data_IF_759113776907
#
_entry.id   IF_759113776907
#
_cell.length_a   1.000
_cell.length_b   1.000
_cell.length_c   1.000
_cell.angle_alpha   90.00
_cell.angle_beta   90.00
_cell.angle_gamma   90.00
#
_symmetry.space_group_name_H-M   'P 1'
#
loop_
_entity.id
_entity.type
_entity.pdbx_description
1 polymer ?
#
# COMPACT_ATOMS: atom_id res chain seq x y z
N UNK A 1 -9.67 -13.63 26.84
CA UNK A 1 -8.19 -13.92 26.62
C UNK A 1 -8.06 -12.73 25.71
N UNK A 2 -8.15 -11.35 25.94
CA UNK A 2 -7.49 -10.66 25.19
C UNK A 2 -6.03 -10.66 24.61
N UNK A 3 -5.94 -11.76 23.95
CA UNK A 3 -4.50 -11.66 23.08
C UNK A 3 -3.97 -11.15 22.11
N UNK A 4 -3.70 -9.99 23.32
CA UNK A 4 -3.07 -8.61 22.24
C UNK A 4 -2.05 -9.43 21.26
N UNK A 5 -2.25 -9.56 19.98
CA UNK A 5 -0.96 -9.19 19.29
C UNK A 5 0.38 -8.84 19.56
N UNK A 6 1.29 -9.45 19.41
CA UNK A 6 2.53 -8.59 19.88
C UNK A 6 2.70 -7.38 19.08
N UNK A 7 2.82 -6.09 19.83
CA UNK A 7 3.03 -5.00 19.39
C UNK A 7 4.36 -4.86 18.53
N UNK A 8 4.55 -4.73 17.22
CA UNK A 8 5.88 -4.60 16.66
C UNK A 8 6.24 -3.02 16.70
N UNK A 9 7.78 -3.43 16.76
CA UNK A 9 8.49 -2.04 16.75
C UNK A 9 8.31 -1.32 15.76
N UNK A 10 8.24 0.42 16.06
CA UNK A 10 8.37 1.22 15.19
C UNK A 10 9.96 1.42 14.24
N UNK A 11 10.23 1.81 13.25
CA UNK A 11 9.15 2.56 12.19
C UNK A 11 8.49 1.36 11.84
N UNK A 12 7.46 1.10 11.00
CA UNK A 12 6.78 0.03 10.21
C UNK A 12 6.93 0.01 8.97
N UNK A 13 7.82 -0.39 8.05
CA UNK A 13 6.90 -0.17 6.39
C UNK A 13 6.27 -1.34 5.45
N UNK A 14 5.10 -0.81 5.43
CA UNK A 14 4.15 -1.58 5.01
C UNK A 14 3.29 -1.30 3.31
N UNK A 15 3.32 -2.74 2.80
CA UNK A 15 3.03 -2.41 2.04
C UNK A 15 2.02 -2.89 1.32
N UNK A 16 0.91 -2.38 0.57
CA UNK A 16 -0.55 -2.52 0.26
C UNK A 16 -0.86 -3.12 -1.08
N UNK A 17 -0.98 -4.76 -1.17
CA UNK A 17 -0.71 -4.90 -2.39
C UNK A 17 -1.69 -5.98 -2.83
N UNK A 18 -2.30 -6.00 -4.21
CA UNK A 18 -3.32 -7.39 -4.82
C UNK A 18 -3.08 -6.93 -6.01
N UNK A 19 -3.46 -8.07 -6.67
CA UNK A 19 -2.99 -8.39 -8.03
C UNK A 19 -4.13 -7.86 -9.05
N UNK A 20 -5.42 -8.31 -7.88
CA UNK A 20 -6.55 -7.73 -8.44
C UNK A 20 -6.87 -5.80 -8.48
N UNK A 21 -7.25 -5.74 -9.45
CA UNK A 21 -7.50 -4.23 -9.72
C UNK A 21 -9.37 -3.78 -9.26
N UNK A 22 -8.93 -2.46 -8.49
CA UNK A 22 -10.11 -2.53 -7.95
C UNK A 22 -10.46 -2.91 -6.66
N UNK A 23 -9.85 -3.77 -5.87
CA UNK A 23 -10.05 -4.39 -4.50
C UNK A 23 -9.70 -2.85 -3.64
N UNK A 24 -9.81 -1.65 -3.71
CA UNK A 24 -9.55 -0.82 -2.55
C UNK A 24 -8.22 -0.38 -1.91
N UNK A 25 -7.02 -0.93 -2.99
CA UNK A 25 -5.64 -0.47 -2.38
C UNK A 25 -5.22 0.26 -2.24
N UNK A 26 -5.26 1.44 -2.69
CA UNK A 26 -5.24 2.78 -3.04
C UNK A 26 -6.36 3.45 -1.48
N UNK A 27 -7.31 3.12 -1.70
CA UNK A 27 -8.92 3.63 -0.55
C UNK A 27 -7.87 2.95 0.96
N UNK A 28 -7.59 1.89 0.84
CA UNK A 28 -7.21 1.06 2.16
C UNK A 28 -5.85 1.99 2.66
N UNK A 29 -5.00 2.14 1.49
CA UNK A 29 -3.65 3.02 1.90
C UNK A 29 -4.27 4.45 2.56
N UNK A 30 -4.57 5.35 1.76
CA UNK A 30 -5.08 6.48 2.03
C UNK A 30 -6.15 6.52 3.25
N UNK A 31 -6.89 5.59 3.59
CA UNK A 31 -7.32 5.95 4.51
C UNK A 31 -7.31 5.27 6.04
N UNK A 32 -5.80 4.48 5.83
CA UNK A 32 -5.49 4.20 7.10
C UNK A 32 -4.21 4.83 7.35
N UNK A 33 -3.42 6.23 6.45
CA UNK A 33 -3.06 6.70 6.68
C UNK A 33 -3.06 7.69 7.20
N UNK A 34 -4.46 8.31 6.98
CA UNK A 34 -5.32 9.62 7.73
C UNK A 34 -5.15 9.09 8.69
N UNK A 35 -6.10 7.60 9.38
CA UNK A 35 -6.38 7.38 10.77
C UNK A 35 -5.07 7.34 11.39
N UNK A 36 -4.04 6.80 10.69
CA UNK A 36 -2.76 6.98 11.26
C UNK A 36 -2.14 8.40 11.97
N UNK A 37 -2.20 9.04 11.27
CA UNK A 37 -1.95 10.63 11.47
C UNK A 37 -2.89 11.19 12.31
N UNK A 38 -4.00 10.56 12.33
CA UNK A 38 -4.97 12.05 13.27
C UNK A 38 -5.12 11.13 14.91
N UNK A 39 -4.23 10.23 14.61
CA UNK A 39 -3.56 9.69 16.22
C UNK A 39 -2.37 9.71 16.70
N UNK A 40 -1.70 11.23 15.66
CA UNK A 40 -0.21 12.07 16.07
C UNK A 40 0.95 11.17 15.47
N UNK A 41 0.74 10.20 14.97
CA UNK A 41 1.62 9.14 14.20
C UNK A 41 1.81 9.78 12.88
N UNK A 42 3.36 9.49 13.01
CA UNK A 42 3.78 10.72 11.60
C UNK A 42 4.01 9.64 10.42
N UNK A 43 3.03 9.25 9.33
CA UNK A 43 2.96 8.87 8.39
C UNK A 43 3.67 9.35 7.18
N UNK A 44 3.93 8.32 6.26
CA UNK A 44 3.99 8.64 4.66
C UNK A 44 3.66 7.75 4.31
N UNK A 45 3.54 8.41 2.85
CA UNK A 45 2.48 7.41 1.73
C UNK A 45 3.25 7.92 0.83
N UNK A 46 3.83 6.16 0.41
CA UNK A 46 4.43 6.43 -1.00
C UNK A 46 3.77 5.75 -2.51
N UNK A 47 3.15 6.72 -2.61
CA UNK A 47 2.52 5.85 -4.40
C UNK A 47 3.03 5.62 -5.64
N UNK A 48 3.00 4.47 -5.96
CA UNK A 48 3.90 3.58 -6.59
C UNK A 48 3.03 3.27 -7.95
N UNK A 49 1.73 3.37 -7.84
CA UNK A 49 1.00 3.38 -9.24
C UNK A 49 0.98 4.59 -9.95
N UNK A 50 1.39 4.67 -11.04
CA UNK A 50 1.41 5.57 -12.31
C UNK A 50 0.38 6.66 -12.35
N UNK A 51 -1.12 5.74 -11.92
CA UNK A 51 -2.16 6.46 -12.30
C UNK A 51 -2.40 7.64 -10.51
N UNK A 52 -1.41 7.86 -9.78
CA UNK A 52 -1.55 8.75 -8.97
C UNK A 52 -2.50 8.66 -8.17
N UNK A 53 -3.31 7.59 -7.66
CA UNK A 53 -4.46 7.31 -7.00
C UNK A 53 -4.59 7.92 -5.76
N UNK A 54 -3.19 7.65 -5.19
CA UNK A 54 -3.18 8.10 -3.61
C UNK A 54 -2.77 9.04 -3.62
N UNK A 55 -1.87 10.00 -4.74
CA UNK A 55 -1.75 11.24 -4.33
C UNK A 55 -2.60 12.01 -4.46
N UNK A 56 -3.56 12.13 -5.53
CA UNK A 56 -4.60 12.86 -6.05
C UNK A 56 -5.32 12.51 -4.76
N UNK A 57 -6.23 11.61 -4.39
CA UNK A 57 -6.63 11.27 -3.08
C UNK A 57 -6.20 11.83 -1.80
N UNK A 58 -4.85 12.65 -1.81
CA UNK A 58 -4.86 13.26 -0.67
C UNK A 58 -4.50 14.55 -1.30
N UNK A 59 -4.94 15.43 -1.98
CA UNK A 59 -5.07 16.81 -2.80
C UNK A 59 -3.79 17.24 -3.00
N UNK A 60 -2.48 15.95 -3.15
CA UNK A 60 -1.06 16.59 -4.35
C UNK A 60 -1.70 16.46 -5.92
N UNK A 61 -1.13 17.34 -6.35
CA UNK A 61 -1.41 17.83 -7.68
C UNK A 61 -0.52 16.00 -8.20
N UNK A 62 -0.72 15.32 -9.45
CA UNK A 62 0.19 14.33 -10.24
C UNK A 62 0.83 15.16 -11.60
N UNK A 63 0.87 16.42 -11.60
CA UNK A 63 1.88 16.90 -13.12
C UNK A 63 2.37 18.18 -12.12
N UNK A 64 3.38 18.47 -12.87
CA UNK A 64 3.95 19.61 -12.48
C UNK A 64 4.79 19.64 -11.36
N UNK A 65 5.25 18.51 -10.84
CA UNK A 65 5.98 18.11 -9.71
C UNK A 65 7.42 18.61 -10.21
N UNK A 66 8.33 18.50 -9.10
CA UNK A 66 9.59 19.01 -9.31
C UNK A 66 10.67 17.49 -9.63
N UNK A 67 9.36 16.93 -8.12
CA UNK A 67 10.21 15.32 -8.00
C UNK A 67 9.07 14.76 -7.80
N UNK A 68 9.19 13.38 -8.21
CA UNK A 68 8.13 12.37 -7.99
C UNK A 68 8.87 11.02 -7.68
N UNK A 69 8.12 10.08 -7.50
CA UNK A 69 8.75 8.60 -7.53
C UNK A 69 9.41 8.13 -8.72
N UNK A 70 8.86 8.52 -10.19
CA UNK A 70 9.64 8.88 -11.26
C UNK A 70 11.34 9.02 -11.08
N UNK A 71 11.61 9.98 -10.37
CA UNK A 71 12.81 10.70 -10.18
C UNK A 71 13.52 9.72 -9.33
N UNK A 72 13.05 9.58 -8.22
CA UNK A 72 13.55 8.43 -7.18
C UNK A 72 13.93 7.28 -7.73
N UNK A 73 13.17 5.95 -8.06
CA UNK A 73 13.63 4.92 -8.75
C UNK A 73 14.27 4.90 -10.16
N UNK A 74 14.22 6.19 -11.00
CA UNK A 74 14.81 6.24 -12.27
C UNK A 74 16.22 6.62 -12.18
N UNK A 75 16.23 8.31 -11.74
CA UNK A 75 17.12 8.94 -11.07
C UNK A 75 18.48 8.87 -10.12
N UNK A 76 17.63 8.08 -9.11
CA UNK A 76 18.50 8.00 -7.98
C UNK A 76 18.16 9.33 -6.99
N UNK A 77 17.05 10.01 -7.54
CA UNK A 77 17.42 11.93 -6.96
C UNK A 77 16.54 10.89 -4.83
N UNK A 78 17.66 11.89 -4.23
CA UNK A 78 17.15 11.33 -2.73
C UNK A 78 15.26 11.93 -2.56
N UNK A 79 15.12 10.50 -2.14
CA UNK A 79 13.60 10.77 -1.74
C UNK A 79 12.90 11.91 -0.96
N UNK A 80 13.45 12.64 0.20
CA UNK A 80 13.19 13.48 0.78
C UNK A 80 13.14 14.88 -0.33
N UNK A 81 13.73 14.59 -1.05
CA UNK A 81 13.28 16.15 -2.25
C UNK A 81 11.84 15.40 -2.62
N UNK A 82 11.16 14.65 -2.89
CA UNK A 82 10.19 13.89 -3.19
C UNK A 82 8.95 14.05 -2.48
N UNK A 83 9.13 14.32 -1.39
CA UNK A 83 8.26 13.64 0.07
C UNK A 83 7.22 15.69 -0.39
N UNK A 84 5.86 15.29 0.08
CA UNK A 84 5.26 16.75 0.25
C UNK A 84 4.42 16.70 1.19
N UNK A 85 4.31 16.90 1.93
CA UNK A 85 3.12 17.63 3.22
C UNK A 85 1.49 17.73 2.74
N UNK A 86 0.15 17.10 3.29
CA UNK A 86 -0.57 17.07 2.75
C UNK A 86 -1.40 17.93 3.78
N UNK A 87 -2.49 17.92 3.63
CA UNK A 87 -3.50 19.04 4.39
C UNK A 87 -3.68 18.19 5.82
N UNK A 88 -3.44 17.35 6.34
CA UNK A 88 -3.63 16.34 6.98
C UNK A 88 -2.18 16.75 7.96
N UNK A 89 -2.53 16.99 9.33
CA UNK A 89 -1.39 16.83 9.89
C UNK A 89 -0.48 15.80 10.55
N UNK A 90 0.72 15.35 10.32
CA UNK A 90 1.66 13.98 10.30
C UNK A 90 1.26 13.05 9.52
N UNK A 91 0.56 13.00 8.31
CA UNK A 91 0.75 13.02 6.89
C UNK A 91 1.40 13.69 5.90
N UNK A 92 2.38 12.87 5.36
CA UNK A 92 3.16 13.41 3.71
C UNK A 92 3.10 12.09 2.66
N UNK A 93 2.83 12.64 1.56
CA UNK A 93 2.81 11.54 0.33
C UNK A 93 4.23 12.17 -0.49
N UNK A 94 4.63 10.45 -0.31
CA UNK A 94 5.70 10.70 -1.90
C UNK A 94 5.12 10.51 -3.48
N UNK A 95 5.30 11.39 -3.71
CA UNK A 95 3.67 11.49 -5.14
C UNK A 95 4.43 10.42 -6.14
N UNK A 96 3.31 9.88 -7.21
CA UNK A 96 3.63 9.11 -8.15
C UNK A 96 3.15 10.10 -9.29
N UNK A 97 4.07 10.09 -10.56
CA UNK A 97 3.71 11.11 -11.61
C UNK A 97 3.32 9.99 -12.92
N UNK A 98 2.60 10.21 -13.87
CA UNK A 98 2.63 9.45 -15.24
C UNK A 98 3.95 9.11 -15.78
N UNK A 99 5.23 9.59 -15.79
CA UNK A 99 6.28 9.15 -16.01
C UNK A 99 6.80 7.90 -15.53
N UNK A 100 5.93 7.95 -14.27
CA UNK A 100 6.41 6.34 -13.36
C UNK A 100 5.85 4.69 -14.66
N UNK A 101 5.06 5.07 -15.39
CA UNK A 101 4.41 4.17 -16.20
C UNK A 101 5.42 3.74 -16.87
N UNK A 102 6.51 4.46 -17.59
CA UNK A 102 7.88 4.25 -18.58
C UNK A 102 8.80 4.03 -17.36
N UNK A 103 8.95 3.58 -16.30
CA UNK A 103 10.54 3.70 -14.95
C UNK A 103 10.55 1.61 -15.49
N UNK A 104 9.62 1.09 -16.12
CA UNK A 104 9.99 -0.74 -15.86
C UNK A 104 10.70 -0.60 -16.98
N UNK A 105 10.18 -0.06 -18.32
CA UNK A 105 11.21 -0.06 -19.43
C UNK A 105 12.94 0.59 -18.78
N UNK A 106 13.27 1.80 -18.27
CA UNK A 106 14.13 2.70 -17.88
C UNK A 106 14.89 1.27 -17.04
N UNK A 107 14.10 1.07 -15.94
CA UNK A 107 15.37 -0.05 -15.45
C UNK A 107 15.22 -1.09 -15.65
N UNK A 108 14.79 -1.42 -17.00
CA UNK A 108 15.31 -3.11 -17.03
C UNK A 108 16.54 -3.44 -17.49
N UNK A 109 17.43 -2.19 -17.31
CA UNK A 109 18.91 -2.50 -17.84
C UNK A 109 19.70 -1.61 -16.49
N UNK A 110 18.62 -1.30 -15.14
CA UNK A 110 19.53 -1.16 -14.38
C UNK A 110 20.20 -1.75 -13.16
N UNK A 111 21.19 -1.32 -12.80
CA UNK A 111 21.64 -2.60 -11.70
C UNK A 111 20.88 -2.19 -10.16
N UNK A 112 20.65 -3.42 -9.54
CA UNK A 112 19.92 -3.24 -8.28
C UNK A 112 18.55 -2.93 -8.16
N UNK A 113 18.13 -3.19 -9.32
CA UNK A 113 16.66 -2.30 -10.35
C UNK A 113 15.53 -2.70 -9.12
N UNK A 114 15.72 -3.82 -8.70
CA UNK A 114 14.61 -4.28 -7.62
C UNK A 114 14.69 -4.07 -6.06
N UNK A 115 15.40 -3.20 -6.12
CA UNK A 115 16.12 -2.37 -4.16
C UNK A 115 16.13 -0.62 -4.66
N UNK A 116 15.94 -0.16 -5.55
CA UNK A 116 15.41 1.12 -5.87
C UNK A 116 14.82 1.62 -4.27
N UNK A 117 13.71 1.29 -4.39
CA UNK A 117 12.97 1.76 -3.51
C UNK A 117 13.88 1.49 -1.80
N UNK A 118 14.56 0.68 -1.43
CA UNK A 118 14.22 0.28 -0.42
C UNK A 118 15.88 0.84 0.08
N UNK A 119 16.57 1.06 -1.28
CA UNK A 119 17.74 2.26 -1.02
C UNK A 119 17.34 3.41 -0.61
N UNK A 120 16.13 4.22 -0.94
CA UNK A 120 16.04 5.22 -1.20
C UNK A 120 15.32 5.86 0.36
N UNK A 121 14.68 4.24 0.79
CA UNK A 121 14.18 4.44 2.08
C UNK A 121 14.46 4.27 3.07
N UNK A 122 16.04 4.06 3.28
CA UNK A 122 17.02 3.89 3.88
C UNK A 122 17.59 5.07 4.82
N UNK A 123 17.09 6.27 4.14
CA UNK A 123 17.89 7.51 4.18
C UNK A 123 16.50 8.55 5.82
N UNK A 124 15.19 8.11 5.40
CA UNK A 124 14.29 8.64 5.91
C UNK A 124 12.89 8.10 6.40
N UNK A 125 13.42 6.48 6.50
CA UNK A 125 12.22 5.60 6.91
C UNK A 125 11.86 5.97 8.56
N UNK A 126 13.16 5.83 9.45
CA UNK A 126 13.29 6.53 11.03
C UNK A 126 12.75 7.71 11.45
N UNK A 127 12.75 8.57 10.22
CA UNK A 127 11.47 9.49 10.66
C UNK A 127 10.17 9.53 10.93
N UNK A 128 9.50 8.42 10.11
CA UNK A 128 8.02 8.34 10.23
C UNK A 128 7.92 7.00 11.18
N UNK A 129 7.24 7.02 11.76
CA UNK A 129 6.37 5.86 12.28
C UNK A 129 5.62 4.93 11.90
N UNK A 130 5.25 5.40 10.57
CA UNK A 130 5.05 4.32 10.04
C UNK A 130 4.40 4.94 7.81
N UNK A 131 5.49 3.57 7.25
CA UNK A 131 5.55 4.32 5.68
C UNK A 131 4.55 3.30 5.31
N UNK A 132 3.74 3.52 4.27
CA UNK A 132 2.55 2.86 3.65
C UNK A 132 2.74 2.78 2.21
N UNK A 133 3.37 1.81 1.42
CA UNK A 133 3.38 2.02 -0.16
C UNK A 133 2.01 1.08 -0.49
N UNK A 134 1.42 2.21 -1.52
CA UNK A 134 0.90 1.92 -2.33
C UNK A 134 0.77 1.26 -3.72
N UNK A 135 0.95 -0.06 -3.61
CA UNK A 135 1.47 -0.89 -4.52
C UNK A 135 0.06 -0.74 -6.04
N UNK A 136 0.87 -0.82 -7.09
CA UNK A 136 -0.41 -1.17 -8.45
C UNK A 136 -0.67 -2.26 -8.33
N UNK A 137 -1.52 -2.42 -9.59
CA UNK A 137 -2.18 -3.76 -9.58
C UNK A 137 -1.36 -5.27 -10.34
N UNK A 138 -0.08 -4.73 -11.07
CA UNK A 138 0.38 -5.29 -11.65
C UNK A 138 1.58 -6.01 -10.68
N UNK A 139 1.85 -7.44 -10.59
CA UNK A 139 3.06 -7.81 -10.20
C UNK A 139 4.46 -7.46 -10.95
N UNK A 140 4.69 -6.16 -11.48
CA UNK A 140 5.92 -5.25 -12.07
C UNK A 140 7.26 -5.05 -11.45
N UNK A 141 7.74 -4.65 -12.17
CA UNK A 141 9.05 -3.95 -10.78
C UNK A 141 8.84 -2.75 -10.28
N UNK A 142 7.66 -2.13 -10.08
CA UNK A 142 7.05 -0.95 -9.29
C UNK A 142 6.44 -1.73 -7.72
N UNK A 143 5.84 -3.31 -8.06
CA UNK A 143 5.07 -3.78 -7.11
C UNK A 143 6.75 -4.64 -6.63
N UNK A 144 7.52 -5.07 -7.28
CA UNK A 144 8.66 -5.58 -6.44
C UNK A 144 9.69 -5.00 -5.97
N UNK A 145 9.84 -3.79 -6.59
CA UNK A 145 10.21 -2.14 -5.44
C UNK A 145 9.42 -2.23 -4.10
N UNK A 146 8.48 -2.10 -4.51
CA UNK A 146 7.56 -2.32 -2.87
C UNK A 146 7.64 -2.92 -1.41
N UNK A 147 7.27 -4.49 -2.47
CA UNK A 147 7.61 -5.34 -1.54
C UNK A 147 9.14 -5.39 -0.81
N UNK A 148 10.28 -5.42 -1.94
CA UNK A 148 11.50 -5.88 -1.01
C UNK A 148 11.94 -4.60 -0.15
N UNK A 149 11.10 -3.11 -0.36
CA UNK A 149 11.50 -2.16 0.53
C UNK A 149 10.67 -2.32 1.84
N UNK A 150 9.38 -3.04 1.82
CA UNK A 150 8.61 -2.87 3.16
C UNK A 150 9.08 -4.28 4.17
N UNK A 151 8.77 -4.31 5.70
CA UNK A 151 9.04 -5.55 6.17
C UNK A 151 7.26 -6.24 6.47
N UNK A 152 6.24 -5.92 5.91
CA UNK A 152 4.88 -6.39 5.84
C UNK A 152 4.10 -6.00 4.89
N UNK A 153 3.51 -6.81 4.55
CA UNK A 153 2.56 -6.78 3.36
C UNK A 153 0.90 -7.14 3.82
N UNK A 154 0.31 -5.75 3.48
CA UNK A 154 -1.19 -5.41 4.11
C UNK A 154 -2.40 -5.97 2.83
N UNK A 155 -2.75 -7.07 2.90
CA UNK A 155 -3.58 -7.05 1.46
C UNK A 155 -5.29 -7.26 1.75
N UNK A 156 -6.11 -6.26 1.16
CA UNK A 156 -7.06 -5.58 1.60
C UNK A 156 -7.50 -6.66 0.55
N UNK A 157 -8.94 -7.41 0.17
CA UNK A 157 -9.51 -8.10 -0.71
C UNK A 157 -11.08 -7.94 -0.88
N UNK A 158 -11.54 -8.31 -1.63
CA UNK A 158 -12.80 -7.95 -1.78
C UNK A 158 -13.80 -9.27 -1.67
N UNK A 159 -14.77 -8.99 -0.76
CA UNK A 159 -15.75 -10.37 -0.08
C UNK A 159 -16.69 -10.82 -1.37
N UNK A 160 -16.05 -11.39 -2.27
CA UNK A 160 -16.32 -12.44 -3.93
C UNK A 160 -15.46 -13.28 -4.35
N UNK A 161 -16.54 -14.15 -4.61
CA UNK A 161 -16.25 -15.60 -4.94
C UNK A 161 -14.20 -16.26 -5.45
N UNK A 162 -13.59 -15.30 -6.06
CA UNK A 162 -12.58 -15.49 -6.35
C UNK A 162 -11.32 -14.84 -5.55
N UNK A 163 -11.93 -14.39 -4.73
CA UNK A 163 -11.02 -13.63 -3.14
C UNK A 163 -9.71 -14.94 -2.80
N UNK A 164 -10.21 -15.75 -2.83
CA UNK A 164 -9.21 -16.98 -2.04
C UNK A 164 -7.97 -17.46 -3.37
N UNK A 165 -8.45 -17.06 -4.73
CA UNK A 165 -7.48 -17.62 -5.69
C UNK A 165 -6.37 -16.65 -5.92
N UNK A 166 -7.44 -15.34 -5.98
CA UNK A 166 -5.98 -14.28 -6.47
C UNK A 166 -5.18 -13.99 -4.70
N UNK A 167 -5.91 -14.06 -3.78
CA UNK A 167 -5.00 -14.36 -2.63
C UNK A 167 -3.85 -15.38 -2.42
N UNK A 168 -3.98 -16.82 -2.70
CA UNK A 168 -3.21 -17.36 -3.00
C UNK A 168 -2.04 -17.27 -4.51
N UNK A 169 -2.74 -16.78 -5.07
CA UNK A 169 -1.39 -15.85 -6.26
C UNK A 169 -0.81 -14.94 -5.88
N UNK A 170 -0.99 -14.16 -5.20
CA UNK A 170 -0.47 -12.76 -4.42
C UNK A 170 0.20 -13.32 -3.06
N UNK A 171 -0.05 -14.80 -2.61
CA UNK A 171 0.73 -15.17 -1.43
C UNK A 171 2.70 -16.00 -2.37
N UNK A 172 2.11 -16.73 -3.31
CA UNK A 172 3.32 -17.33 -3.76
C UNK A 172 4.18 -16.19 -4.61
N UNK A 173 3.71 -15.23 -5.04
CA UNK A 173 5.09 -14.28 -5.62
C UNK A 173 5.78 -13.38 -4.41
N UNK A 174 4.60 -13.22 -2.92
CA UNK A 174 5.64 -12.67 -1.78
C UNK A 174 6.45 -13.75 -0.98
N UNK A 175 6.56 -15.05 -1.55
CA UNK A 175 6.98 -15.99 -0.68
C UNK A 175 8.13 -15.96 -1.75
N UNK A 176 8.08 -16.20 -3.48
CA UNK A 176 9.24 -16.10 -3.83
C UNK A 176 10.49 -14.73 -3.92
N UNK A 177 9.07 -13.70 -3.47
CA UNK A 177 10.47 -11.98 -2.96
C UNK A 177 11.28 -11.74 -2.02
N UNK A 178 10.32 -12.88 -1.11
CA UNK A 178 10.91 -13.37 0.43
C UNK A 178 12.28 -14.11 0.35
N UNK A 179 12.33 -15.24 -0.48
CA UNK A 179 13.38 -15.77 -0.83
C UNK A 179 14.79 -15.36 -1.53
N UNK A 180 14.14 -14.56 -2.80
CA UNK A 180 15.24 -13.93 -3.58
C UNK A 180 15.90 -12.66 -3.25
N UNK A 181 15.25 -11.45 -2.32
CA UNK A 181 14.86 -10.40 -2.36
C UNK A 181 14.87 -9.52 -0.80
N UNK A 182 13.88 -10.13 0.00
CA UNK A 182 13.69 -9.19 1.44
C UNK A 182 13.32 -10.92 1.92
N UNK A 183 14.21 -11.19 2.87
CA UNK A 183 14.13 -12.53 3.88
C UNK A 183 12.98 -12.63 5.25
N UNK A 184 12.82 -10.88 5.32
CA UNK A 184 11.96 -10.65 6.77
C UNK A 184 10.57 -10.31 6.11
N UNK A 185 10.41 -10.28 5.18
CA UNK A 185 8.99 -9.72 4.26
C UNK A 185 8.01 -10.61 4.53
N UNK A 186 6.71 -10.26 5.16
CA UNK A 186 6.14 -11.20 5.54
C UNK A 186 4.18 -10.69 5.40
N UNK A 187 3.34 -11.60 4.74
CA UNK A 187 1.87 -10.91 4.84
C UNK A 187 1.30 -11.00 6.08
N UNK A 188 1.52 -9.62 7.14
CA UNK A 188 1.14 -9.64 8.04
C UNK A 188 -0.40 -9.69 8.70
N UNK A 189 -1.08 -8.89 7.50
CA UNK A 189 -2.59 -8.34 7.54
C UNK A 189 -3.44 -8.80 6.18
N UNK A 190 -4.46 -9.14 6.56
CA UNK A 190 -5.74 -9.26 5.47
C UNK A 190 -7.06 -8.47 5.68
N UNK A 191 -7.65 -7.40 5.32
CA UNK A 191 -8.87 -6.97 5.76
C UNK A 191 -9.36 -7.55 4.06
N UNK A 192 -10.92 -7.68 4.74
CA UNK A 192 -11.53 -7.94 3.74
C UNK A 192 -12.24 -6.32 4.08
N UNK A 193 -12.67 -6.07 2.41
CA UNK A 193 -13.57 -4.56 1.81
C UNK A 193 -14.37 -4.76 0.91
N UNK A 194 -15.39 -3.65 0.74
CA UNK A 194 -16.16 -4.30 0.05
C UNK A 194 -17.61 -4.64 0.16
N UNK A 195 -17.45 -4.85 1.57
CA UNK A 195 -18.23 -5.78 2.58
C UNK A 195 -19.32 -5.48 2.16
N UNK A 196 -20.54 -5.90 1.88
CA UNK A 196 -22.08 -6.22 2.04
C UNK A 196 -22.84 -7.27 3.03
N UNK A 197 -23.31 -7.29 4.29
CA UNK A 197 -23.62 -7.77 5.10
C UNK A 197 -25.33 -8.23 4.66
N UNK A 198 -25.67 -7.83 3.58
CA UNK A 198 -27.16 -8.45 3.12
C UNK A 198 -26.67 -9.65 2.05
N UNK A 199 -25.57 -9.89 1.49
CA UNK A 199 -25.06 -11.25 1.07
C UNK A 199 -24.57 -12.17 1.41
N UNK A 200 -25.12 -13.20 0.72
CA UNK A 200 -24.43 -14.84 1.60
C UNK A 200 -23.00 -15.18 1.41
N UNK A 201 -22.83 -14.63 0.40
CA UNK A 201 -21.67 -14.55 -0.30
C UNK A 201 -20.31 -13.49 0.69
N UNK A 202 -20.63 -12.96 0.77
CA UNK A 202 -19.64 -12.11 1.42
C UNK A 202 -19.35 -12.46 2.89
N UNK A 203 -20.18 -13.26 3.15
CA UNK A 203 -20.34 -13.65 4.92
C UNK A 203 -19.35 -15.05 4.65
N UNK A 204 -20.06 -15.89 3.65
CA UNK A 204 -18.61 -17.30 3.38
C UNK A 204 -17.71 -16.29 2.59
N UNK A 205 -17.00 -15.89 2.38
CA UNK A 205 -16.12 -15.54 2.06
C UNK A 205 -15.34 -14.83 2.93
N UNK A 206 -15.88 -14.34 4.12
CA UNK A 206 -14.89 -13.89 5.47
C UNK A 206 -15.01 -15.00 6.18
N UNK A 207 -15.38 -15.96 6.58
CA UNK A 207 -15.30 -17.00 6.83
C UNK A 207 -14.51 -18.33 6.44
N UNK A 208 -14.67 -18.16 4.96
CA UNK A 208 -13.81 -18.85 4.53
C UNK A 208 -11.88 -18.45 4.40
N UNK A 209 -11.81 -17.26 4.48
CA UNK A 209 -10.40 -16.33 4.45
C UNK A 209 -10.27 -16.39 5.97
N UNK A 210 -11.00 -16.27 6.74
CA UNK A 210 -10.68 -16.52 8.22
C UNK A 210 -10.10 -17.89 9.02
N UNK A 211 -10.97 -18.94 8.49
CA UNK A 211 -10.53 -20.40 8.70
C UNK A 211 -9.21 -20.79 8.07
N UNK A 212 -8.75 -19.72 6.76
CA UNK A 212 -7.40 -20.55 5.72
C UNK A 212 -6.38 -19.56 6.63
N UNK A 213 -6.63 -18.44 6.99
CA UNK A 213 -4.81 -17.31 7.28
C UNK A 213 -5.38 -16.69 8.94
N UNK A 214 -6.36 -17.57 9.61
CA UNK A 214 -6.67 -17.15 10.74
C UNK A 214 -6.38 -15.79 11.05
N UNK A 215 -5.22 -15.47 12.34
CA UNK A 215 -4.63 -14.18 13.01
C UNK A 215 -4.30 -13.42 12.09
N UNK A 216 -4.16 -13.35 10.85
CA UNK A 216 -3.95 -12.79 9.64
C UNK A 216 -4.83 -11.75 8.91
N UNK A 217 -5.85 -12.31 9.43
CA UNK A 217 -7.46 -11.64 8.54
C UNK A 217 -8.05 -10.73 10.01
N UNK A 218 -8.19 -9.76 9.39
CA UNK A 218 -8.82 -8.45 10.71
C UNK A 218 -9.87 -9.03 11.09
N UNK A 219 -10.24 -8.66 12.11
CA UNK A 219 -11.90 -8.66 12.53
C UNK A 219 -12.82 -7.86 12.29
N UNK A 220 -12.03 -6.64 11.66
CA UNK A 220 -12.93 -5.58 11.52
C UNK A 220 -13.07 -5.94 10.16
N UNK A 221 -13.80 -5.63 9.07
CA UNK A 221 -14.42 -5.73 8.09
C UNK A 221 -14.96 -4.09 7.09
N UNK A 222 -14.07 -3.69 6.19
CA UNK A 222 -14.43 -2.33 5.80
C UNK A 222 -15.93 -2.51 4.86
N UNK A 223 -16.92 -1.73 5.29
CA UNK A 223 -18.28 -2.19 4.35
C UNK A 223 -18.30 -1.31 2.69
N UNK A 224 -18.64 -1.57 1.92
CA UNK A 224 -19.04 -1.01 0.57
C UNK A 224 -20.22 0.04 0.85
N UNK A 225 -19.52 1.20 0.87
CA UNK A 225 -20.03 2.79 0.79
C UNK A 225 -19.37 3.70 -0.03
N UNK A 226 -20.75 4.57 -0.56
CA UNK A 226 -20.68 5.41 -1.71
C UNK A 226 -20.16 6.46 -1.53
N UNK A 227 -19.64 7.19 -0.26
CA UNK A 227 -18.89 8.55 0.67
C UNK A 227 -17.13 8.09 0.18
N UNK A 228 -17.00 6.35 0.62
CA UNK A 228 -15.83 5.91 0.78
C UNK A 228 -14.90 5.85 -0.72
N UNK A 229 -16.03 5.91 -1.39
CA UNK A 229 -15.58 5.95 -3.14
C UNK A 229 -15.63 7.32 -3.81
N UNK A 230 -16.60 8.28 -3.29
CA UNK A 230 -16.41 9.71 -4.09
C UNK A 230 -15.36 10.74 -2.91
N UNK A 231 -14.98 10.24 -1.76
CA UNK A 231 -13.85 10.63 -1.12
C UNK A 231 -12.37 11.30 -1.80
N UNK A 232 -11.98 10.18 -2.79
CA UNK A 232 -10.68 10.82 -3.51
C UNK A 232 -11.06 11.90 -4.63
N UNK A 233 -12.43 12.15 -5.19
CA UNK A 233 -12.87 12.69 -5.99
C UNK A 233 -12.61 14.42 -5.30
N UNK A 234 -12.34 14.51 -4.15
CA UNK A 234 -12.05 15.82 -3.17
C UNK A 234 -11.02 15.66 -3.00
N UNK A 235 -10.09 14.79 -3.15
CA UNK A 235 -8.80 14.99 -2.23
C UNK A 235 -8.72 14.45 -1.52
N UNK A 236 -9.26 13.88 -0.59
CA UNK A 236 -9.84 14.01 0.66
C UNK A 236 -10.15 12.22 1.24
N UNK A 237 -9.70 12.36 2.18
CA UNK A 237 -10.05 10.64 3.33
C UNK A 237 -11.90 10.74 3.60
N UNK A 238 -12.07 9.55 3.81
CA UNK A 238 -13.48 9.45 4.21
C UNK A 238 -13.59 10.41 5.97
N UNK A 239 -12.94 10.49 6.24
CA UNK A 239 -12.25 10.86 8.27
C UNK A 239 -12.74 12.67 8.08
N UNK A 240 -12.50 13.50 6.91
CA UNK A 240 -12.29 14.81 6.72
C UNK A 240 -13.59 15.47 6.38
#
# INVERSE_FOLDING_TARGET
>A
DDARQPVRPLPRVIAVANQKGGVGKTTTTVNLGASLAELGLRTLIIDLDPQGNATSGLGVPTRGLDTSMYHVLVDEAPIENCVEPTAIKHLFVAPASLDLAGAELELASAFSRELRLRAALASVRDDYDYVLIDCPPTLGLLTVNGLAAAGEVLVPIQTEYYALEGLGLLLRNVDRIKRSLNPELEVSTIVCVMYDARTKLAREVVRDVREHFGDKVLRTVVPRLVKLSEAPSYGQPITT
#
